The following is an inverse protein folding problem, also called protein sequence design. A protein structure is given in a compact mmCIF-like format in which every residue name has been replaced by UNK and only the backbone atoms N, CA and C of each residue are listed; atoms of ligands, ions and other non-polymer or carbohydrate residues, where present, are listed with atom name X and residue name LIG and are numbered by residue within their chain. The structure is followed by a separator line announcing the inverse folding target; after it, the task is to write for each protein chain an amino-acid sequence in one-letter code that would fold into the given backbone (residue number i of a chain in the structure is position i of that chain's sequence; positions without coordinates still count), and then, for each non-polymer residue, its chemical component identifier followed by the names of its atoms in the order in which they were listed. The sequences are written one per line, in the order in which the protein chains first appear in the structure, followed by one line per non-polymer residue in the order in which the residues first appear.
data_IF_532915711866
#
_entry.id   IF_532915711866
#
_cell.length_a   1.000
_cell.length_b   1.000
_cell.length_c   1.000
_cell.angle_alpha   90.00
_cell.angle_beta   90.00
_cell.angle_gamma   90.00
#
_symmetry.space_group_name_H-M   'P 1'
#
loop_
_entity.id
_entity.type
_entity.pdbx_description
1 polymer ?
#
# COMPACT_ATOMS: atom_id res chain seq x y z
N UNK A 1 14.89 24.94 32.06
CA UNK A 1 14.06 25.67 32.80
C UNK A 1 13.65 27.02 32.21
N UNK A 2 14.34 27.96 32.46
CA UNK A 2 14.35 29.24 32.13
C UNK A 2 13.79 29.62 30.28
N UNK A 3 13.87 28.32 29.61
CA UNK A 3 13.42 28.58 28.16
C UNK A 3 12.44 28.51 28.54
N UNK A 4 11.89 27.77 29.13
CA UNK A 4 10.02 26.53 29.19
C UNK A 4 9.21 27.98 29.63
N UNK A 5 9.79 28.58 30.34
CA UNK A 5 9.05 29.52 31.39
C UNK A 5 9.07 31.28 30.59
N UNK A 6 9.70 31.50 29.72
CA UNK A 6 9.38 32.11 28.59
C UNK A 6 8.66 31.72 27.76
N UNK A 7 8.76 30.45 27.19
CA UNK A 7 7.74 30.36 26.31
C UNK A 7 6.46 30.29 26.74
N UNK A 8 6.10 29.59 27.76
CA UNK A 8 4.70 29.91 28.56
C UNK A 8 4.54 31.17 28.67
N UNK A 9 5.07 32.38 28.97
CA UNK A 9 4.26 33.50 28.58
C UNK A 9 4.49 34.00 27.70
N UNK A 10 4.75 33.73 26.64
CA UNK A 10 4.71 33.81 25.21
C UNK A 10 2.96 33.83 24.96
N UNK A 11 2.62 32.20 25.38
CA UNK A 11 1.70 31.52 24.97
C UNK A 11 0.51 32.00 25.83
N UNK A 12 0.37 32.43 26.69
CA UNK A 12 -0.40 32.93 27.33
C UNK A 12 -0.84 34.14 26.85
N UNK A 13 0.21 34.67 26.79
CA UNK A 13 0.05 36.34 26.17
C UNK A 13 -0.84 36.03 24.55
N UNK A 14 -0.40 35.28 24.08
CA UNK A 14 -1.19 34.39 22.78
C UNK A 14 -2.67 34.38 23.22
N UNK A 15 -2.80 33.52 24.13
CA UNK A 15 -4.28 33.09 24.27
C UNK A 15 -4.80 34.42 24.89
N UNK A 16 -4.53 35.44 25.98
CA UNK A 16 -5.65 36.70 26.01
C UNK A 16 -5.11 37.32 24.37
N UNK A 17 -4.44 37.62 23.82
CA UNK A 17 -4.76 38.63 22.88
C UNK A 17 -5.10 38.22 21.51
N UNK A 18 -5.20 36.93 21.35
CA UNK A 18 -4.98 36.51 19.72
C UNK A 18 -4.01 36.86 18.55
N UNK A 19 -3.18 37.46 18.71
CA UNK A 19 -2.43 38.04 18.15
C UNK A 19 -1.19 37.07 17.16
N UNK A 20 -1.77 37.16 16.02
CA UNK A 20 -1.01 36.03 14.78
C UNK A 20 0.52 36.53 15.13
N UNK A 21 1.05 37.36 15.32
CA UNK A 21 2.46 37.81 15.47
C UNK A 21 3.29 36.87 17.03
N UNK A 22 2.25 36.70 17.53
CA UNK A 22 2.75 36.42 18.75
C UNK A 22 3.03 34.59 18.71
N UNK A 23 1.71 34.31 18.00
CA UNK A 23 1.88 32.74 17.96
C UNK A 23 3.05 32.50 17.24
N UNK A 24 3.24 33.37 15.72
CA UNK A 24 4.58 32.77 14.52
C UNK A 24 6.23 33.04 15.74
N UNK A 25 6.42 33.99 16.66
CA UNK A 25 7.00 33.40 17.71
C UNK A 25 7.50 31.65 18.12
N UNK A 26 6.26 31.17 18.77
CA UNK A 26 5.98 29.73 19.60
C UNK A 26 6.19 28.95 18.45
N UNK A 27 5.17 28.78 16.93
CA UNK A 27 4.96 28.45 15.70
C UNK A 27 6.57 28.49 15.63
N UNK A 28 7.79 29.11 15.09
CA UNK A 28 9.08 28.80 14.92
C UNK A 28 10.13 28.29 15.69
N UNK A 29 9.78 28.49 16.75
CA UNK A 29 10.51 27.91 17.92
C UNK A 29 10.30 26.02 18.17
N UNK A 30 8.85 25.92 17.54
CA UNK A 30 8.83 24.46 17.38
C UNK A 30 8.79 23.68 15.99
N UNK A 31 9.32 24.39 15.34
CA UNK A 31 9.22 23.64 13.96
C UNK A 31 10.29 23.03 13.69
N UNK A 32 11.27 22.68 14.64
CA UNK A 32 12.37 21.09 14.20
C UNK A 32 12.06 20.39 14.66
N UNK A 33 11.04 20.40 15.48
CA UNK A 33 10.17 19.16 16.06
C UNK A 33 8.94 18.38 15.20
N UNK A 34 8.29 19.62 14.55
CA UNK A 34 7.52 19.51 13.88
C UNK A 34 8.38 18.46 12.75
N UNK A 35 9.43 19.17 11.81
CA UNK A 35 10.42 18.59 10.33
C UNK A 35 10.68 17.09 11.25
N UNK A 36 11.18 17.22 12.66
CA UNK A 36 11.82 16.06 12.89
C UNK A 36 10.87 14.71 13.21
N UNK A 37 9.84 15.11 13.50
CA UNK A 37 8.74 13.76 13.60
C UNK A 37 8.22 13.61 12.74
N UNK A 38 7.51 14.94 11.22
CA UNK A 38 7.33 13.77 10.05
C UNK A 38 8.28 12.70 9.83
N UNK A 39 9.39 13.53 9.28
CA UNK A 39 10.64 12.80 8.87
C UNK A 39 10.63 11.45 9.34
N UNK A 40 10.60 11.27 10.72
CA UNK A 40 10.55 9.87 11.37
C UNK A 40 9.51 8.86 10.91
N UNK A 41 8.14 9.46 10.81
CA UNK A 41 7.31 8.77 10.50
C UNK A 41 6.87 8.26 8.91
N UNK A 42 7.56 8.96 8.27
CA UNK A 42 7.19 8.96 6.60
C UNK A 42 8.21 8.75 6.17
N UNK A 43 9.39 8.23 7.01
CA UNK A 43 10.77 7.71 6.18
C UNK A 43 10.49 6.72 5.25
N UNK A 44 9.60 6.04 5.55
CA UNK A 44 9.20 4.56 4.33
C UNK A 44 8.31 4.71 3.23
N UNK A 45 7.65 6.19 3.37
CA UNK A 45 6.74 6.95 2.08
C UNK A 45 6.88 8.58 2.75
N UNK A 46 7.74 8.81 1.74
CA UNK A 46 7.95 10.47 1.49
C UNK A 46 6.41 11.41 1.07
N UNK A 47 5.87 10.17 0.00
CA UNK A 47 4.26 10.97 -0.56
C UNK A 47 3.63 11.44 0.82
N UNK A 48 3.46 11.03 2.01
CA UNK A 48 2.99 11.63 3.00
C UNK A 48 3.64 12.68 4.08
N UNK A 49 4.68 13.33 3.63
CA UNK A 49 5.90 13.72 4.65
C UNK A 49 4.92 15.56 4.23
N UNK A 50 4.27 15.64 3.45
CA UNK A 50 3.65 16.86 3.83
C UNK A 50 1.99 17.35 4.24
N UNK A 51 1.40 15.91 3.70
CA UNK A 51 0.28 15.63 4.61
C UNK A 51 0.50 15.60 6.45
N UNK A 52 1.60 14.85 6.91
CA UNK A 52 2.07 14.60 8.15
C UNK A 52 2.37 16.25 8.92
N UNK A 53 3.20 16.57 7.84
CA UNK A 53 3.66 18.26 8.55
C UNK A 53 2.46 19.04 8.83
N UNK A 54 1.50 19.05 7.99
CA UNK A 54 0.36 19.76 7.95
C UNK A 54 -0.41 19.72 9.02
N UNK A 55 -0.54 17.96 9.12
CA UNK A 55 -1.81 17.89 10.62
C UNK A 55 -1.29 17.90 11.85
N UNK A 56 0.34 18.34 11.51
CA UNK A 56 1.27 18.24 13.31
C UNK A 56 0.98 19.40 13.41
N UNK A 57 0.95 20.36 12.34
CA UNK A 57 0.69 22.32 12.79
C UNK A 57 -0.40 22.19 12.89
N UNK A 58 -1.51 21.97 12.25
CA UNK A 58 -2.90 21.63 13.24
C UNK A 58 -2.92 21.46 14.69
N UNK A 59 -2.08 20.37 14.99
CA UNK A 59 -1.82 19.42 16.31
C UNK A 59 -1.07 20.97 17.47
N UNK A 60 -0.28 21.60 16.48
CA UNK A 60 0.50 22.31 17.45
C UNK A 60 -0.01 23.56 17.64
N UNK A 61 -0.75 24.22 16.83
CA UNK A 61 -2.33 25.55 17.11
C UNK A 61 -2.77 25.19 18.70
N UNK A 62 -3.54 23.50 17.64
CA UNK A 62 -4.61 23.33 18.93
C UNK A 62 -4.08 23.39 20.64
N UNK A 63 -2.75 22.44 20.56
CA UNK A 63 -2.08 22.21 21.73
C UNK A 63 -1.49 23.87 22.29
N UNK A 64 -1.25 24.80 22.17
CA UNK A 64 -0.83 26.31 21.89
C UNK A 64 -2.39 26.73 22.30
N UNK A 65 -3.32 26.73 21.97
CA UNK A 65 -4.28 27.13 21.92
C UNK A 65 -5.11 27.04 23.32
N UNK A 66 -4.96 25.64 23.51
CA UNK A 66 -5.48 25.16 24.62
C UNK A 66 -4.51 24.55 26.18
N UNK A 67 -3.36 25.33 25.78
CA UNK A 67 -2.21 25.29 26.74
C UNK A 67 -2.97 25.59 27.97
N UNK A 68 -2.51 24.79 29.08
CA UNK A 68 -3.09 25.10 30.85
C UNK A 68 -1.68 24.95 31.71
N UNK A 69 -0.97 26.32 31.81
CA UNK A 69 0.06 26.33 32.49
C UNK A 69 0.10 25.80 33.93
N UNK A 70 -1.39 25.66 34.64
CA UNK A 70 -1.13 25.01 35.80
C UNK A 70 -0.36 23.43 35.90
N UNK A 71 -1.16 22.87 34.58
CA UNK A 71 -1.20 21.40 35.09
C UNK A 71 0.61 21.09 34.36
N UNK A 72 1.16 21.76 33.85
CA UNK A 72 2.61 21.04 33.36
C UNK A 72 3.41 22.53 32.97
N UNK A 73 4.82 22.77 33.58
CA UNK A 73 5.62 23.42 33.52
C UNK A 73 6.50 23.54 32.10
N UNK A 74 6.45 21.88 31.92
CA UNK A 74 7.57 21.60 30.61
C UNK A 74 6.17 21.59 29.35
N UNK A 75 6.21 23.00 29.20
CA UNK A 75 5.37 22.74 27.39
C UNK A 75 6.28 21.82 26.44
N UNK A 76 7.61 22.05 26.19
CA UNK A 76 8.80 21.00 25.08
C UNK A 76 8.04 19.54 25.17
N UNK A 77 8.21 19.01 26.67
CA UNK A 77 7.86 17.95 26.52
C UNK A 77 6.52 17.31 26.68
N UNK A 78 5.91 18.62 27.01
CA UNK A 78 3.96 18.00 26.53
C UNK A 78 3.28 18.11 25.32
N UNK A 79 4.36 19.05 24.18
CA UNK A 79 3.95 19.28 22.99
C UNK A 79 4.52 18.04 22.48
N UNK A 80 5.48 18.02 22.65
CA UNK A 80 6.55 16.50 22.22
C UNK A 80 5.34 15.35 21.84
N UNK A 81 4.77 15.20 23.31
CA UNK A 81 4.11 13.62 23.67
C UNK A 81 2.62 13.93 22.30
N UNK A 82 2.37 14.91 22.53
CA UNK A 82 1.07 15.22 21.62
C UNK A 82 1.61 15.35 19.93
N UNK A 83 2.68 15.47 20.19
CA UNK A 83 2.63 15.62 18.48
C UNK A 83 3.04 14.14 17.96
N UNK A 84 3.95 13.24 18.75
CA UNK A 84 3.71 11.67 18.47
C UNK A 84 2.80 10.94 18.41
N UNK A 85 2.03 11.36 19.43
CA UNK A 85 0.55 10.94 19.43
C UNK A 85 -0.27 11.12 18.16
N UNK A 86 -0.71 12.10 17.71
CA UNK A 86 -0.79 12.82 16.16
C UNK A 86 0.04 11.78 15.46
N UNK A 87 0.80 11.68 15.02
CA UNK A 87 1.45 11.12 14.01
C UNK A 87 1.43 9.39 13.84
N UNK A 88 1.22 9.00 15.10
CA UNK A 88 0.82 7.50 15.44
C UNK A 88 -0.64 7.29 14.45
N UNK A 89 -1.73 8.40 15.32
CA UNK A 89 -2.85 8.28 14.89
C UNK A 89 -3.18 8.66 13.32
N UNK A 90 -2.30 9.68 12.58
CA UNK A 90 -2.17 10.01 11.04
C UNK A 90 -1.81 8.26 10.38
N UNK A 91 -0.56 7.53 10.50
CA UNK A 91 -0.01 6.53 10.12
C UNK A 91 -0.75 5.30 10.52
N UNK A 92 -1.25 5.47 11.84
CA UNK A 92 -2.49 3.80 11.71
C UNK A 92 -3.29 4.39 10.35
N UNK A 93 -3.70 5.22 10.49
CA UNK A 93 -5.44 5.82 9.51
C UNK A 93 -4.82 5.43 7.94
N UNK A 94 -3.81 6.40 7.77
CA UNK A 94 -3.30 6.51 6.24
C UNK A 94 -2.14 5.59 6.05
N UNK A 95 -1.26 5.21 7.00
CA UNK A 95 -0.39 4.55 6.39
C UNK A 95 -0.98 2.71 6.30
N UNK A 96 -1.64 2.78 6.87
CA UNK A 96 -2.14 1.17 6.37
C UNK A 96 -2.95 1.11 4.98
N UNK A 97 -3.71 2.00 5.18
CA UNK A 97 -4.40 2.61 3.85
C UNK A 97 -3.87 2.39 2.60
N UNK A 98 -2.87 3.19 2.49
CA UNK A 98 -2.16 3.77 1.08
C UNK A 98 -0.77 2.47 1.05
N UNK A 99 0.03 2.01 2.32
CA UNK A 99 0.65 0.78 2.18
C UNK A 99 -0.06 -0.57 0.93
N UNK A 100 -1.49 -0.95 2.02
CA UNK A 100 -2.38 -2.01 1.67
C UNK A 100 -2.69 -1.45 -0.24
N UNK A 101 -2.86 -0.35 -0.60
CA UNK A 101 -3.28 0.31 -2.12
C UNK A 101 -2.04 0.03 -2.94
N UNK A 102 -0.61 0.21 -2.14
CA UNK A 102 0.54 0.14 -3.34
C UNK A 102 0.52 -0.78 -4.46
N UNK A 103 -0.11 -1.21 -5.21
CA UNK A 103 0.35 -2.05 -6.34
C UNK A 103 1.98 -0.90 -6.89
N UNK A 104 3.36 -1.73 -6.15
CA UNK A 104 4.26 -1.41 -6.56
C UNK A 104 4.13 -0.99 -8.50
N UNK A 105 4.14 -0.47 -8.80
CA UNK A 105 4.45 0.07 -10.05
C UNK A 105 6.17 -0.28 -10.59
N UNK A 106 5.66 -1.65 -11.26
CA UNK A 106 7.68 -2.26 -11.45
C UNK A 106 7.94 -1.09 -12.44
N UNK A 107 9.35 -0.49 -11.61
CA UNK A 107 10.13 0.43 -12.11
C UNK A 107 11.41 -0.09 -12.94
N UNK A 108 11.31 -1.34 -13.51
CA UNK A 108 12.29 -2.41 -14.07
C UNK A 108 11.69 -2.88 -15.66
N UNK A 109 9.94 -2.27 -15.20
CA UNK A 109 9.01 -2.35 -16.61
C UNK A 109 9.98 -0.97 -17.70
N UNK A 110 10.66 -1.61 -18.73
CA UNK A 110 10.72 0.01 -19.93
C UNK A 110 9.52 0.71 -19.42
N UNK A 111 9.77 1.80 -19.55
CA UNK A 111 8.86 3.03 -19.51
C UNK A 111 8.33 3.17 -20.63
N UNK A 112 7.65 2.14 -21.64
CA UNK A 112 6.66 2.66 -22.72
C UNK A 112 5.53 3.60 -21.79
N UNK A 113 5.52 4.55 -21.90
CA UNK A 113 4.48 5.77 -21.45
C UNK A 113 3.55 5.30 -22.63
N UNK A 114 2.18 5.41 -22.04
CA UNK A 114 1.31 5.12 -23.08
C UNK A 114 0.71 6.45 -24.04
N UNK A 115 2.20 6.64 -24.93
CA UNK A 115 1.62 6.92 -26.00
C UNK A 115 0.90 6.18 -27.02
N UNK A 116 -0.79 6.11 -27.06
CA UNK A 116 -1.91 5.83 -28.04
C UNK A 116 -0.98 5.71 -29.65
N UNK A 117 0.12 5.33 -29.86
CA UNK A 117 0.12 5.24 -31.15
C UNK A 117 -1.21 4.30 -31.61
N UNK A 118 -2.45 4.66 -32.06
CA UNK A 118 -3.06 4.26 -32.98
C UNK A 118 -2.55 4.09 -34.43
N UNK A 119 -2.40 2.65 -34.84
CA UNK A 119 -2.51 2.20 -35.45
C UNK A 119 -3.62 1.54 -35.96
N UNK A 120 -3.38 2.33 -37.51
CA UNK A 120 -4.39 3.14 -37.99
C UNK A 120 -5.66 1.90 -38.88
N UNK A 121 -5.20 0.28 -38.31
CA UNK A 121 -6.27 -0.75 -38.33
C UNK A 121 -6.71 -1.23 -37.29
N UNK A 122 -7.21 -0.26 -35.84
CA UNK A 122 -7.83 -1.00 -34.56
C UNK A 122 -8.84 -1.45 -34.72
N UNK A 123 -9.95 -2.43 -35.56
CA UNK A 123 -10.95 -2.40 -34.75
C UNK A 123 -11.58 -3.06 -34.13
N UNK A 124 -12.18 -1.76 -33.36
CA UNK A 124 -12.58 -2.13 -32.16
C UNK A 124 -14.02 -2.90 -32.09
N UNK A 125 -14.74 -3.32 -32.63
CA UNK A 125 -15.83 -4.16 -32.97
C UNK A 125 -15.12 -5.88 -32.88
N UNK A 126 -14.39 -5.89 -34.02
CA UNK A 126 -13.40 -7.34 -33.52
C UNK A 126 -13.00 -7.36 -32.47
N UNK A 127 -12.06 -6.40 -31.81
CA UNK A 127 -11.56 -6.34 -30.35
C UNK A 127 -12.66 -6.66 -29.14
N UNK A 128 -13.73 -6.23 -29.24
CA UNK A 128 -15.34 -6.10 -28.32
C UNK A 128 -15.56 -7.31 -28.90
N UNK A 129 -16.41 -7.92 -30.00
CA UNK A 129 -16.58 -9.00 -30.23
C UNK A 129 -15.62 -10.23 -29.31
N UNK A 130 -14.23 -10.70 -29.40
CA UNK A 130 -13.54 -11.82 -28.87
C UNK A 130 -13.36 -10.80 -27.64
N UNK A 131 -13.96 -10.34 -26.72
CA UNK A 131 -14.03 -10.22 -25.55
C UNK A 131 -15.46 -10.15 -24.85
N UNK A 132 -16.34 -9.86 -25.81
CA UNK A 132 -17.72 -10.18 -25.47
C UNK A 132 -18.32 -11.15 -25.79
N UNK A 133 -18.21 -11.72 -26.88
CA UNK A 133 -18.59 -13.55 -26.86
C UNK A 133 -17.48 -14.04 -26.24
N UNK A 134 -18.40 -14.48 -25.15
CA UNK A 134 -18.12 -15.56 -24.42
C UNK A 134 -16.95 -16.90 -24.83
N UNK A 135 -16.24 -17.17 -25.59
CA UNK A 135 -15.16 -18.26 -26.24
C UNK A 135 -14.86 -18.40 -24.48
N UNK A 136 -15.85 -19.54 -24.00
CA UNK A 136 -15.33 -20.61 -22.75
C UNK A 136 -13.92 -20.94 -23.28
N UNK A 137 -12.45 -20.23 -23.13
CA UNK A 137 -11.31 -20.63 -23.16
C UNK A 137 -11.16 -22.40 -23.25
N UNK A 138 -10.69 -22.79 -24.27
CA UNK A 138 -10.73 -24.49 -24.66
C UNK A 138 -9.94 -24.58 -23.40
N UNK A 139 -10.22 -25.63 -23.23
CA UNK A 139 -9.37 -27.06 -22.16
C UNK A 139 -8.00 -26.83 -22.78
N UNK A 140 -7.77 -26.53 -24.31
CA UNK A 140 -6.24 -26.32 -25.04
C UNK A 140 -5.83 -25.45 -24.31
N UNK A 141 -6.00 -24.32 -24.68
CA UNK A 141 -5.51 -22.77 -24.18
C UNK A 141 -5.06 -23.07 -22.59
N UNK A 142 -5.82 -23.13 -21.68
CA UNK A 142 -5.75 -23.72 -20.34
C UNK A 142 -4.38 -24.45 -20.10
N UNK A 143 -3.93 -25.48 -21.19
CA UNK A 143 -3.27 -26.58 -21.17
C UNK A 143 -1.63 -25.77 -21.56
N UNK A 144 -1.96 -24.77 -22.23
CA UNK A 144 -0.98 -24.36 -23.45
C UNK A 144 -0.31 -23.28 -22.25
N UNK A 145 -1.03 -22.29 -21.85
CA UNK A 145 -1.02 -21.45 -20.35
C UNK A 145 -0.26 -21.97 -19.49
N UNK A 146 -0.44 -23.24 -18.93
CA UNK A 146 0.16 -24.47 -17.65
C UNK A 146 1.34 -24.99 -18.16
N UNK A 147 1.48 -25.15 -19.39
CA UNK A 147 2.92 -25.62 -19.99
C UNK A 147 3.81 -24.35 -20.07
N UNK A 148 3.60 -22.92 -20.43
CA UNK A 148 4.73 -21.78 -20.24
C UNK A 148 4.92 -21.86 -19.08
N UNK A 149 3.77 -21.80 -18.04
CA UNK A 149 4.28 -21.42 -16.42
C UNK A 149 5.03 -22.41 -15.58
N UNK A 150 4.94 -23.64 -16.64
CA UNK A 150 5.97 -24.89 -16.09
C UNK A 150 7.41 -24.99 -16.93
N UNK A 151 7.70 -24.55 -18.03
CA UNK A 151 8.39 -24.78 -18.37
C UNK A 151 10.11 -24.96 -18.03
N UNK A 152 10.26 -23.78 -16.86
CA UNK A 152 11.35 -24.20 -15.84
C UNK A 152 10.91 -24.54 -14.48
N UNK A 153 10.20 -25.17 -13.70
CA UNK A 153 10.01 -25.74 -12.82
C UNK A 153 10.11 -27.30 -12.42
N UNK A 154 10.14 -27.41 -11.21
CA UNK A 154 10.49 -29.15 -10.51
C UNK A 154 9.37 -30.08 -11.25
N UNK A 155 10.18 -31.13 -11.29
CA UNK A 155 9.04 -32.27 -11.65
C UNK A 155 7.85 -32.56 -10.59
N UNK A 156 8.26 -32.51 -9.97
CA UNK A 156 7.06 -32.46 -8.49
C UNK A 156 6.03 -31.15 -8.99
N UNK A 157 6.25 -29.75 -9.63
CA UNK A 157 5.07 -28.76 -9.41
C UNK A 157 4.47 -29.89 -10.49
N UNK A 158 5.27 -29.45 -11.70
CA UNK A 158 4.70 -30.35 -13.16
C UNK A 158 3.55 -31.25 -12.78
N UNK A 159 3.81 -32.81 -12.28
CA UNK A 159 3.04 -33.06 -11.44
C UNK A 159 1.74 -33.04 -10.68
N UNK A 160 1.77 -32.30 -9.70
CA UNK A 160 1.05 -31.33 -9.05
C UNK A 160 -0.04 -31.03 -10.18
N UNK A 161 0.27 -30.01 -11.25
CA UNK A 161 -0.68 -29.53 -11.66
C UNK A 161 -0.89 -30.08 -12.72
N UNK A 162 -0.51 -31.27 -13.24
CA UNK A 162 -0.95 -31.77 -14.46
C UNK A 162 -2.09 -32.79 -13.80
N UNK A 163 -1.89 -33.36 -12.01
CA UNK A 163 -3.46 -33.73 -11.67
C UNK A 163 -3.99 -33.00 -11.35
N UNK A 164 -3.69 -31.49 -10.88
CA UNK A 164 -4.77 -30.97 -10.82
C UNK A 164 -5.99 -30.31 -11.81
N UNK A 165 -5.72 -30.10 -13.02
CA UNK A 165 -6.45 -29.93 -14.29
C UNK A 165 -6.98 -31.59 -15.04
N UNK A 166 -6.82 -32.71 -14.40
CA UNK A 166 -7.21 -33.89 -15.16
C UNK A 166 -8.42 -34.51 -14.24
N UNK A 167 -8.43 -33.83 -13.22
CA UNK A 167 -9.45 -34.17 -11.91
C UNK A 167 -10.68 -33.39 -12.21
N UNK A 168 -12.27 -33.86 -12.06
CA UNK A 168 -13.23 -33.14 -12.00
C UNK A 168 -13.10 -32.26 -11.14
N UNK A 169 -12.82 -32.71 -9.93
CA UNK A 169 -13.09 -32.09 -9.02
C UNK A 169 -12.02 -31.98 -7.80
N UNK A 170 -10.87 -31.69 -8.01
CA UNK A 170 -9.53 -31.23 -8.06
C UNK A 170 -9.25 -30.63 -6.60
N UNK A 171 -8.79 -31.33 -5.28
CA UNK A 171 -9.13 -30.58 -4.05
C UNK A 171 -7.57 -31.41 -3.46
N UNK A 172 -6.65 -30.20 -2.74
CA UNK A 172 -5.19 -30.68 -2.23
C UNK A 172 -5.24 -31.59 -1.70
N UNK A 173 -5.79 -32.24 -0.56
CA UNK A 173 -5.61 -33.18 -0.20
C UNK A 173 -5.91 -34.95 -1.41
N UNK A 174 -6.48 -35.08 -2.47
CA UNK A 174 -7.03 -35.77 -3.34
C UNK A 174 -5.66 -35.76 -4.11
N UNK A 175 -5.34 -34.60 -4.78
CA UNK A 175 -4.23 -34.44 -5.77
C UNK A 175 -2.51 -35.09 -4.67
N UNK A 176 -2.72 -34.34 -3.81
CA UNK A 176 -1.25 -34.81 -2.64
C UNK A 176 -1.55 -36.65 -2.49
N UNK A 177 -2.66 -36.91 -2.25
CA UNK A 177 -2.36 -38.24 -1.86
C UNK A 177 -2.06 -39.25 -3.61
N UNK A 178 -2.65 -38.97 -4.77
CA UNK A 178 -2.04 -39.50 -6.16
C UNK A 178 -0.87 -38.81 -6.31
N UNK A 179 -0.10 -37.68 -5.81
CA UNK A 179 1.08 -37.42 -6.49
C UNK A 179 2.07 -38.29 -5.35
N UNK A 180 2.03 -37.87 -3.51
CA UNK A 180 2.58 -38.43 -3.45
C UNK A 180 3.59 -37.64 -2.41
N UNK A 181 2.65 -36.32 -2.32
CA UNK A 181 2.94 -35.31 -1.38
C UNK A 181 2.19 -34.92 -0.68
N UNK A 182 2.50 -34.55 0.43
CA UNK A 182 1.90 -33.47 1.51
C UNK A 182 0.61 -32.46 1.00
N UNK A 183 -0.28 -32.20 1.60
CA UNK A 183 -1.43 -31.46 0.79
C UNK A 183 -1.64 -29.93 0.91
N UNK A 184 -0.58 -28.95 1.84
CA UNK A 184 0.22 -28.29 1.96
C UNK A 184 1.04 -28.00 0.98
N UNK A 185 1.49 -28.84 0.80
CA UNK A 185 2.62 -28.26 -0.42
C UNK A 185 2.23 -28.66 -1.48
N UNK A 186 0.75 -29.00 -1.59
CA UNK A 186 0.23 -28.70 -3.01
C UNK A 186 -0.41 -27.54 -3.41
N UNK A 187 -0.95 -27.00 -1.98
CA UNK A 187 -1.82 -25.60 -1.41
C UNK A 187 -0.97 -24.82 -1.75
N UNK A 188 0.48 -24.64 -1.12
CA UNK A 188 1.38 -24.17 -1.73
C UNK A 188 2.32 -23.83 -3.16
N UNK A 189 2.09 -24.83 -4.36
CA UNK A 189 2.31 -24.58 -5.35
C UNK A 189 1.46 -24.04 -6.20
N UNK A 190 0.19 -24.54 -5.85
CA UNK A 190 -0.94 -23.76 -6.94
C UNK A 190 -0.83 -22.52 -6.61
N UNK A 191 -1.13 -21.81 -5.07
CA UNK A 191 -1.16 -20.29 -4.74
C UNK A 191 -0.22 -19.94 -5.26
N UNK A 192 1.29 -20.48 -5.50
CA UNK A 192 2.48 -19.74 -5.81
C UNK A 192 2.44 -19.57 -7.53
N UNK A 193 1.83 -20.44 -8.27
CA UNK A 193 1.88 -20.49 -9.68
C UNK A 193 0.58 -19.10 -9.89
N UNK A 194 -0.02 -18.60 -8.90
CA UNK A 194 -0.85 -17.73 -9.14
C UNK A 194 -0.48 -16.23 -9.12
N UNK A 195 0.72 -16.70 -7.75
CA UNK A 195 0.82 -15.52 -8.16
C UNK A 195 2.03 -14.69 -9.03
N UNK A 196 2.59 -15.64 -9.91
CA UNK A 196 3.53 -15.45 -10.81
C UNK A 196 2.41 -15.29 -12.35
N UNK A 197 1.82 -15.50 -12.38
CA UNK A 197 0.61 -15.00 -12.95
C UNK A 197 0.53 -13.35 -13.80
N UNK A 198 1.01 -13.57 -14.62
CA UNK A 198 0.88 -12.18 -15.57
C UNK A 198 -0.51 -11.79 -16.52
N UNK A 199 -1.01 -11.49 -15.23
CA UNK A 199 -2.58 -10.95 -16.48
C UNK A 199 -2.11 -10.35 -17.81
N UNK A 200 -1.33 -9.60 -17.84
CA UNK A 200 -1.29 -8.47 -18.93
C UNK A 200 -0.75 -9.71 -20.36
N UNK A 201 -0.28 -11.03 -20.11
CA UNK A 201 0.32 -11.94 -21.49
C UNK A 201 -0.61 -13.16 -21.39
N UNK A 202 -1.90 -13.36 -20.43
CA UNK A 202 -2.50 -14.66 -20.41
C UNK A 202 -3.90 -13.89 -20.11
N UNK A 203 -4.18 -12.64 -20.18
CA UNK A 203 -5.60 -12.34 -19.62
C UNK A 203 -6.01 -12.70 -18.60
N UNK A 204 -7.13 -12.77 -18.22
CA UNK A 204 -7.69 -12.45 -16.50
C UNK A 204 -8.08 -13.88 -15.77
N UNK A 205 -7.17 -14.28 -14.76
CA UNK A 205 -7.20 -15.77 -14.22
C UNK A 205 -8.34 -16.24 -13.94
N UNK A 206 -9.16 -15.67 -13.85
CA UNK A 206 -10.74 -15.89 -13.58
C UNK A 206 -11.57 -16.54 -14.37
N UNK A 207 -11.13 -16.67 -15.70
CA UNK A 207 -11.85 -17.02 -16.86
C UNK A 207 -11.08 -18.50 -17.12
N UNK A 208 -10.02 -18.68 -16.36
CA UNK A 208 -9.61 -19.85 -16.77
C UNK A 208 -10.00 -21.02 -15.89
N UNK A 209 -10.22 -20.18 -14.21
CA UNK A 209 -10.51 -21.19 -12.75
C UNK A 209 -12.15 -20.75 -12.78
N UNK A 210 -13.22 -20.31 -14.04
CA UNK A 210 -14.71 -20.14 -13.85
C UNK A 210 -14.44 -21.26 -14.27
N UNK A 211 -15.33 -22.71 -13.61
CA UNK A 211 -15.91 -23.58 -14.26
C UNK A 211 -17.39 -23.31 -15.29
#
# INVERSE_FOLDING_TARGET
MKINKNLISVIEKYQGTKDPSIFNQVFEHFQYLIKGVALKYTKNCRLLYDDMVSVLNERLWFCIDNFDSTRTDDIENHLKVQLFRCAIDFTRGKQMTYVNRRIPVDTTAEENAATFESDEHFNLEEYVISRTSGEIKTDHDKRQLIKALTENTDSITTAIVTEHLSSERPTYASIGKKVGVHYKKVERVIKGLAKNYDASKHGELNAYLSV
#
